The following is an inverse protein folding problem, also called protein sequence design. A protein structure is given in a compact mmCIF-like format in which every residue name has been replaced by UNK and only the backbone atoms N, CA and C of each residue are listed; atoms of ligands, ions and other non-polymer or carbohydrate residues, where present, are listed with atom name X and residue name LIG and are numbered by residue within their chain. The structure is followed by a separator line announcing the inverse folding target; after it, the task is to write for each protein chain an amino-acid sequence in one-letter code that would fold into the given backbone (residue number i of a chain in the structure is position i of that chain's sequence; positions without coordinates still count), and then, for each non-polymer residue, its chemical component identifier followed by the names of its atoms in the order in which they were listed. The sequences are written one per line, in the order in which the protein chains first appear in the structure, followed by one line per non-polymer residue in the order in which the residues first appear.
data_IF_677838245218
#
_entry.id   IF_677838245218
#
_cell.length_a   1.000
_cell.length_b   1.000
_cell.length_c   1.000
_cell.angle_alpha   90.00
_cell.angle_beta   90.00
_cell.angle_gamma   90.00
#
_symmetry.space_group_name_H-M   'P 1'
#
loop_
_entity.id
_entity.type
_entity.pdbx_description
1 polymer ?
#
# COMPACT_ATOMS: atom_id res chain seq x y z
N UNK A 1 -22.95 20.38 11.61
CA UNK A 1 -22.07 19.92 11.48
C UNK A 1 -21.55 19.48 10.10
N UNK A 2 -20.54 19.65 9.63
CA UNK A 2 -20.59 18.67 9.01
C UNK A 2 -19.63 17.73 8.66
N UNK A 3 -19.95 16.91 7.77
CA UNK A 3 -19.02 15.32 8.52
C UNK A 3 -18.45 14.94 6.89
N UNK A 4 -17.20 14.69 7.33
CA UNK A 4 -16.40 14.61 5.94
C UNK A 4 -16.63 13.21 5.80
N UNK A 5 -17.45 13.01 4.37
CA UNK A 5 -17.88 11.75 3.85
C UNK A 5 -16.76 10.81 3.03
N UNK A 6 -15.85 12.14 2.77
CA UNK A 6 -14.91 11.24 1.85
C UNK A 6 -13.53 9.96 2.80
N UNK A 7 -14.00 9.05 2.09
CA UNK A 7 -13.33 7.81 2.42
C UNK A 7 -11.88 8.14 2.74
N UNK A 8 -11.47 7.90 4.15
CA UNK A 8 -10.12 7.80 4.62
C UNK A 8 -9.09 7.02 3.80
N UNK A 9 -9.25 5.71 3.54
CA UNK A 9 -8.57 4.46 2.95
C UNK A 9 -9.03 4.44 1.11
N UNK A 10 -7.95 3.81 0.16
CA UNK A 10 -8.58 3.87 -0.78
C UNK A 10 -7.92 1.94 -0.98
N UNK A 11 -8.40 1.46 -2.03
CA UNK A 11 -7.97 -0.01 -2.58
C UNK A 11 -6.54 0.46 -3.31
N UNK A 12 -5.23 -0.30 -2.94
CA UNK A 12 -4.26 -0.23 -2.81
C UNK A 12 -4.02 -1.76 -3.82
N UNK A 13 -3.50 -1.63 -4.81
CA UNK A 13 -3.14 -2.74 -5.67
C UNK A 13 -1.28 -3.38 -5.82
N UNK A 14 -1.08 -4.52 -5.49
CA UNK A 14 0.10 -4.96 -5.35
C UNK A 14 0.84 -4.11 -7.13
N UNK A 15 1.60 -3.75 -7.24
CA UNK A 15 2.35 -3.21 -8.15
C UNK A 15 3.64 -3.94 -8.85
N UNK A 16 4.78 -4.17 -7.49
CA UNK A 16 5.61 -4.74 -7.75
C UNK A 16 6.68 -5.09 -6.45
N UNK A 17 7.16 -6.37 -6.65
CA UNK A 17 8.13 -6.45 -5.29
C UNK A 17 8.96 -6.40 -5.11
N UNK A 18 9.92 -5.81 -4.54
CA UNK A 18 11.86 -5.90 -4.50
C UNK A 18 12.14 -6.81 -3.35
N UNK A 19 13.11 -7.63 -3.46
CA UNK A 19 13.42 -8.04 -2.21
C UNK A 19 15.01 -7.77 -2.00
N UNK A 20 15.04 -7.21 -0.60
CA UNK A 20 16.26 -6.67 -0.11
C UNK A 20 17.17 -7.49 1.16
N UNK A 21 18.31 -7.30 1.00
CA UNK A 21 18.96 -8.01 2.33
C UNK A 21 18.36 -8.53 3.56
N UNK A 22 17.25 -7.28 3.89
CA UNK A 22 16.33 -7.39 5.22
C UNK A 22 15.03 -7.31 4.99
N UNK A 23 14.75 -8.21 4.32
CA UNK A 23 13.08 -8.43 3.94
C UNK A 23 12.88 -8.44 2.07
N UNK A 24 11.22 -7.81 2.21
CA UNK A 24 10.59 -7.33 1.31
C UNK A 24 10.25 -6.48 0.97
N UNK A 25 10.13 -5.64 -0.52
CA UNK A 25 9.36 -3.88 -0.62
C UNK A 25 8.29 -4.34 -0.96
N UNK A 26 7.15 -3.88 -0.69
CA UNK A 26 6.13 -4.37 -1.49
C UNK A 26 5.53 -3.10 -1.86
N UNK A 27 5.26 -2.95 -3.02
CA UNK A 27 5.14 -1.58 -3.94
C UNK A 27 3.67 -1.82 -4.25
N UNK A 28 2.43 -0.95 -4.35
CA UNK A 28 1.22 -0.61 -4.31
C UNK A 28 0.95 0.50 -5.37
N UNK A 29 -0.12 0.48 -6.13
CA UNK A 29 -0.85 1.71 -6.79
C UNK A 29 -1.52 1.77 -6.63
N UNK A 30 -1.88 3.17 -6.03
CA UNK A 30 -3.13 4.07 -5.52
C UNK A 30 -4.44 3.85 -6.59
N UNK A 31 -5.55 3.79 -6.07
CA UNK A 31 -6.57 3.59 -7.02
C UNK A 31 -6.68 4.91 -7.52
N UNK A 32 -6.83 6.00 -6.90
CA UNK A 32 -6.64 7.54 -7.12
C UNK A 32 -5.34 8.36 -8.25
N UNK A 33 -4.57 7.25 -8.14
CA UNK A 33 -3.28 7.54 -8.80
C UNK A 33 -2.16 8.17 -8.37
N UNK A 34 -2.20 8.78 -6.65
CA UNK A 34 -1.21 9.49 -6.14
C UNK A 34 0.15 8.47 -6.07
N UNK A 35 1.33 8.65 -5.12
CA UNK A 35 2.29 8.21 -4.72
C UNK A 35 1.75 6.70 -4.69
N UNK A 36 2.92 6.07 -4.93
CA UNK A 36 3.11 4.41 -4.87
C UNK A 36 3.11 4.31 -3.31
N UNK A 37 2.25 3.54 -2.44
CA UNK A 37 2.65 2.63 -0.93
C UNK A 37 3.46 1.93 -1.02
N UNK A 38 4.31 1.90 0.17
CA UNK A 38 5.36 1.42 0.34
C UNK A 38 5.14 0.79 1.31
N UNK A 39 5.19 -0.63 1.97
CA UNK A 39 5.03 -1.79 2.77
C UNK A 39 6.38 -2.64 2.50
N UNK A 40 6.97 -2.19 3.97
CA UNK A 40 8.04 -3.15 4.32
C UNK A 40 7.95 -4.21 4.68
N UNK A 41 8.22 -5.35 4.43
CA UNK A 41 8.55 -6.52 5.20
C UNK A 41 9.40 -7.00 5.96
N UNK A 42 9.79 -7.44 6.76
CA UNK A 42 10.80 -7.71 7.50
C UNK A 42 11.10 -8.96 7.57
N UNK A 43 9.72 -9.69 6.98
CA UNK A 43 10.16 -11.02 7.27
C UNK A 43 9.65 -11.84 5.97
N UNK A 44 11.07 -13.18 5.55
CA UNK A 44 11.17 -13.40 3.84
C UNK A 44 9.89 -14.38 3.95
N UNK A 45 8.72 -14.81 4.97
CA UNK A 45 8.33 -15.82 4.97
C UNK A 45 6.60 -14.89 4.81
N UNK A 46 7.03 -13.75 5.15
CA UNK A 46 5.62 -13.18 4.78
C UNK A 46 5.69 -12.38 3.63
N UNK A 47 4.13 -12.89 2.53
CA UNK A 47 4.28 -12.37 1.47
C UNK A 47 3.64 -10.55 1.45
N UNK A 48 3.69 -10.02 -0.13
CA UNK A 48 2.65 -9.19 0.09
C UNK A 48 1.25 -9.38 -0.41
N UNK A 49 0.59 -8.92 -0.07
CA UNK A 49 -0.62 -8.83 -0.14
C UNK A 49 -0.81 -8.31 -1.70
N UNK A 50 -2.07 -9.15 -2.50
CA UNK A 50 -2.24 -8.64 -3.88
C UNK A 50 -2.73 -7.20 -3.93
N UNK A 51 -3.55 -6.89 -2.38
CA UNK A 51 -3.95 -5.80 -2.61
C UNK A 51 -4.62 -5.83 -1.12
N UNK A 52 -4.57 -4.10 -0.44
CA UNK A 52 -4.87 -3.72 0.33
C UNK A 52 -5.58 -2.30 0.83
N UNK A 53 -6.41 -2.35 1.49
CA UNK A 53 -6.93 -0.77 1.97
C UNK A 53 -5.67 -0.04 2.89
N UNK A 54 -5.08 1.22 1.87
CA UNK A 54 -4.03 1.98 2.27
C UNK A 54 -4.83 3.34 2.76
N UNK A 55 -3.94 4.00 3.20
CA UNK A 55 -4.61 5.95 3.40
C UNK A 55 -4.30 6.24 2.36
N UNK A 56 -5.16 7.49 2.51
CA UNK A 56 -5.22 7.71 1.24
C UNK A 56 -3.89 8.97 1.67
N UNK A 57 -3.56 9.22 0.16
CA UNK A 57 -2.12 10.20 0.01
C UNK A 57 -3.27 11.60 -0.03
N UNK A 58 -3.38 12.57 1.19
CA UNK A 58 -3.80 13.87 0.93
C UNK A 58 -3.12 15.10 0.57
#
# INVERSE_FOLDING_TARGET
MVEDKTPQYELCRLKKREFTDGGTDCFYRRQTGGKDALIRVDDAKVRCQAEYQCKRDQ
#
